data_IF_953539919932
#
_entry.id   IF_953539919932
#
_cell.length_a   1.000
_cell.length_b   1.000
_cell.length_c   1.000
_cell.angle_alpha   90.00
_cell.angle_beta   90.00
_cell.angle_gamma   90.00
#
_symmetry.space_group_name_H-M   'P 1'
#
loop_
_entity.id
_entity.type
_entity.pdbx_description
1 polymer ?
#
# COMPACT_ATOMS: atom_id res chain seq x y z
N UNK A 1 -2.72 6.01 8.65
CA UNK A 1 -1.98 6.49 8.25
C UNK A 1 -2.67 8.04 7.97
N UNK A 2 -1.68 8.49 7.98
CA UNK A 2 -1.61 10.32 7.83
C UNK A 2 -2.62 10.85 6.57
N UNK A 3 -2.85 9.75 5.42
CA UNK A 3 -3.08 9.66 3.83
C UNK A 3 -4.88 9.74 3.99
N UNK A 4 -5.44 8.81 5.44
CA UNK A 4 -6.62 8.70 5.42
C UNK A 4 -7.22 9.30 6.36
N UNK A 5 -6.13 9.66 7.46
CA UNK A 5 -6.99 10.22 9.00
C UNK A 5 -6.94 11.95 8.49
N UNK A 6 -6.34 12.64 8.08
CA UNK A 6 -6.60 13.52 7.58
C UNK A 6 -7.30 14.61 6.91
N UNK A 7 -7.84 13.73 5.54
CA UNK A 7 -9.23 13.93 4.71
C UNK A 7 -10.62 13.49 6.16
N UNK A 8 -10.34 12.46 6.63
CA UNK A 8 -11.49 12.25 7.63
C UNK A 8 -12.03 12.66 8.61
N UNK A 9 -11.07 13.99 9.22
CA UNK A 9 -11.15 15.00 10.06
C UNK A 9 -12.49 15.68 9.77
N UNK A 10 -12.63 16.22 8.14
CA UNK A 10 -13.54 16.66 8.12
C UNK A 10 -14.84 16.22 7.96
N UNK A 11 -15.19 14.82 8.09
CA UNK A 11 -16.17 14.61 8.89
C UNK A 11 -16.61 14.33 10.11
N UNK A 12 -15.45 14.79 11.19
CA UNK A 12 -15.57 15.36 12.56
C UNK A 12 -15.38 14.28 13.41
N UNK A 13 -15.85 14.09 14.33
CA UNK A 13 -15.62 12.69 15.32
C UNK A 13 -15.83 11.32 14.84
N UNK A 14 -16.39 11.14 13.92
CA UNK A 14 -16.94 9.71 13.03
C UNK A 14 -16.34 9.10 12.32
N UNK A 15 -15.75 10.34 11.55
CA UNK A 15 -15.21 10.09 10.12
C UNK A 15 -14.43 8.67 10.04
N UNK A 16 -13.60 8.45 10.92
CA UNK A 16 -12.89 7.03 10.79
C UNK A 16 -14.08 5.72 11.11
N UNK A 17 -14.71 5.79 12.19
CA UNK A 17 -15.71 5.26 11.99
C UNK A 17 -16.96 5.07 10.40
N UNK A 18 -16.95 5.93 9.53
CA UNK A 18 -17.50 5.71 8.55
C UNK A 18 -16.92 4.97 7.52
N UNK A 19 -15.61 5.56 7.23
CA UNK A 19 -14.82 5.43 6.56
C UNK A 19 -14.25 3.71 7.09
N UNK A 20 -14.21 3.08 7.89
CA UNK A 20 -14.30 1.87 8.66
C UNK A 20 -15.32 1.34 8.21
N UNK A 21 -16.89 1.59 8.12
CA UNK A 21 -18.23 0.82 8.03
C UNK A 21 -18.07 0.51 6.42
N UNK A 22 -17.90 1.85 5.52
CA UNK A 22 -17.62 2.03 4.21
C UNK A 22 -16.74 1.12 3.80
N UNK A 23 -15.19 0.66 3.86
CA UNK A 23 -14.44 -0.42 3.28
C UNK A 23 -15.35 -1.71 3.75
N UNK A 24 -15.54 -1.93 4.88
CA UNK A 24 -16.20 -3.74 5.75
C UNK A 24 -17.40 -3.50 4.69
N UNK A 25 -18.28 -2.63 4.54
CA UNK A 25 -19.18 -2.62 3.37
C UNK A 25 -19.12 -3.15 1.93
N UNK A 26 -17.61 -2.45 1.45
CA UNK A 26 -17.32 -2.53 0.37
C UNK A 26 -16.87 -4.24 0.31
N UNK A 27 -15.86 -4.53 0.76
CA UNK A 27 -15.27 -5.81 0.80
C UNK A 27 -16.53 -7.20 0.71
N UNK A 28 -17.72 -7.12 1.85
CA UNK A 28 -18.54 -7.48 2.17
C UNK A 28 -19.77 -7.47 0.58
N UNK A 29 -19.85 -6.42 0.11
CA UNK A 29 -20.67 -6.43 -0.99
C UNK A 29 -19.82 -7.54 -2.35
N UNK A 30 -18.42 -6.90 -2.69
CA UNK A 30 -17.72 -7.97 -3.45
C UNK A 30 -17.51 -9.02 -2.70
N UNK A 31 -17.68 -9.49 -2.30
CA UNK A 31 -17.38 -11.10 -1.95
C UNK A 31 -18.74 -11.76 -2.49
N UNK A 32 -20.68 -11.19 -1.90
CA UNK A 32 -21.55 -11.67 -2.43
C UNK A 32 -21.47 -11.60 -3.74
N UNK A 33 -20.98 -10.49 -4.92
CA UNK A 33 -21.16 -10.46 -6.47
C UNK A 33 -20.46 -11.28 -6.21
N UNK A 34 -19.02 -11.92 -6.28
CA UNK A 34 -18.21 -12.67 -6.36
C UNK A 34 -18.79 -14.21 -6.26
N UNK A 35 -19.05 -14.21 -5.19
CA UNK A 35 -19.86 -15.48 -4.86
C UNK A 35 -21.19 -15.84 -5.61
N UNK A 36 -21.74 -14.80 -6.12
CA UNK A 36 -23.00 -15.11 -7.04
C UNK A 36 -22.82 -15.65 -8.42
N UNK A 37 -21.23 -14.80 -8.70
CA UNK A 37 -20.96 -15.18 -10.06
C UNK A 37 -20.10 -15.99 -10.39
N UNK A 38 -19.31 -16.49 -9.23
CA UNK A 38 -18.24 -17.78 -9.15
C UNK A 38 -18.19 -18.40 -7.97
N UNK A 39 -18.42 -19.62 -8.01
CA UNK A 39 -18.21 -20.33 -6.55
C UNK A 39 -17.27 -20.10 -5.82
N UNK A 40 -17.24 -19.34 -4.78
CA UNK A 40 -15.72 -18.77 -4.00
C UNK A 40 -15.55 -19.91 -3.19
N UNK A 41 -14.03 -19.78 -3.08
CA UNK A 41 -13.51 -21.02 -2.24
C UNK A 41 -13.15 -19.93 -1.49
N UNK A 42 -13.05 -20.26 0.09
CA UNK A 42 -12.52 -19.22 1.13
C UNK A 42 -10.25 -19.56 0.93
N UNK A 43 -10.34 -20.95 0.77
CA UNK A 43 -9.18 -21.40 0.37
C UNK A 43 -8.21 -20.30 -0.61
N UNK A 44 -8.56 -19.67 -1.52
CA UNK A 44 -8.05 -18.75 -1.67
C UNK A 44 -7.30 -17.83 -1.17
N UNK A 45 -7.42 -17.20 0.15
CA UNK A 45 -7.12 -16.56 0.38
C UNK A 45 -5.65 -17.27 1.25
N UNK A 46 -5.36 -18.29 1.20
CA UNK A 46 -4.05 -19.22 1.69
C UNK A 46 -2.97 -18.54 0.16
N UNK A 47 -3.03 -19.44 -0.67
CA UNK A 47 -2.13 -19.29 -1.86
C UNK A 47 -1.66 -17.35 -1.56
N UNK A 48 -2.85 -16.76 -1.56
CA UNK A 48 -2.70 -15.11 -2.16
C UNK A 48 -2.06 -14.72 -0.34
N UNK A 49 -2.30 -15.37 0.59
CA UNK A 49 -1.13 -14.70 1.61
C UNK A 49 0.56 -15.00 1.81
N UNK A 50 0.14 -16.25 0.92
CA UNK A 50 1.58 -17.04 0.80
C UNK A 50 2.43 -16.28 -0.24
N UNK A 51 1.98 -16.08 -1.17
CA UNK A 51 2.49 -15.00 -2.60
C UNK A 51 2.49 -13.44 -1.75
N UNK A 52 1.74 -13.00 -1.57
CA UNK A 52 2.07 -11.71 -0.59
C UNK A 52 3.35 -11.70 0.60
N UNK A 53 3.62 -12.90 1.19
CA UNK A 53 4.53 -12.86 1.96
C UNK A 53 5.89 -13.34 1.58
N UNK A 54 6.06 -13.87 0.46
CA UNK A 54 6.97 -13.46 -0.68
C UNK A 54 7.56 -12.28 -1.51
N UNK A 55 6.81 -11.73 -1.57
CA UNK A 55 7.04 -10.21 -1.94
C UNK A 55 6.74 -9.33 -1.27
N UNK A 56 6.90 -9.23 0.49
CA UNK A 56 6.94 -8.66 1.64
C UNK A 56 8.38 -8.81 2.02
N UNK A 57 8.87 -10.24 1.90
CA UNK A 57 9.76 -10.65 2.45
C UNK A 57 10.96 -10.25 0.86
N UNK A 58 10.63 -10.08 -0.09
CA UNK A 58 11.48 -9.33 -1.55
C UNK A 58 11.60 -7.95 -1.02
N UNK A 59 10.70 -7.01 -0.42
CA UNK A 59 10.87 -5.77 -0.34
C UNK A 59 11.65 -5.43 0.85
N UNK A 60 11.21 -6.19 1.61
CA UNK A 60 12.50 -6.29 3.05
C UNK A 60 13.69 -6.19 2.72
N UNK A 61 14.40 -7.70 1.87
CA UNK A 61 15.89 -7.89 1.58
C UNK A 61 16.10 -7.14 0.90
N UNK A 62 15.35 -7.25 -0.86
CA UNK A 62 16.28 -6.84 -1.57
C UNK A 62 16.06 -5.13 -1.70
N UNK A 63 14.77 -4.49 -1.77
CA UNK A 63 14.60 -3.63 -1.34
C UNK A 63 15.12 -2.79 -0.62
N UNK A 64 15.07 -2.99 0.55
CA UNK A 64 15.98 -2.49 1.74
C UNK A 64 17.51 -2.59 1.84
N UNK A 65 17.89 -3.64 1.14
CA UNK A 65 19.32 -3.54 1.09
C UNK A 65 19.75 -2.71 -0.39
N UNK A 66 18.68 -2.61 -1.19
CA UNK A 66 19.40 -1.57 -2.36
C UNK A 66 19.25 0.15 -1.73
N UNK A 67 18.36 0.38 -0.83
CA UNK A 67 18.56 1.72 -0.33
C UNK A 67 18.92 2.13 0.46
N UNK A 68 19.02 1.08 1.70
CA UNK A 68 19.38 1.77 2.92
C UNK A 68 21.30 0.93 2.55
N UNK A 69 21.23 -0.24 2.21
CA UNK A 69 23.29 -0.14 2.23
C UNK A 69 23.51 0.08 0.57
N UNK A 70 23.28 0.17 -0.33
CA UNK A 70 23.77 0.59 -1.91
C UNK A 70 23.67 2.03 -2.71
N UNK A 71 22.47 2.70 -2.09
CA UNK A 71 21.90 4.21 -2.48
C UNK A 71 22.31 4.79 -1.20
N UNK A 72 22.39 4.17 -0.10
CA UNK A 72 22.08 5.39 1.07
C UNK A 72 22.73 4.79 2.66
N UNK A 73 24.02 4.28 2.38
CA UNK A 73 25.00 3.97 3.23
C UNK A 73 24.72 4.55 4.35
N UNK A 74 24.79 5.71 4.75
CA UNK A 74 25.30 6.28 6.18
C UNK A 74 23.74 6.90 7.08
N UNK A 75 22.60 6.20 6.48
CA UNK A 75 21.39 6.16 6.95
C UNK A 75 21.28 6.19 8.80
N UNK A 76 20.73 6.75 9.55
CA UNK A 76 20.96 5.83 10.22
C UNK A 76 19.39 5.53 10.68
N UNK A 77 19.55 3.96 11.34
CA UNK A 77 18.30 3.43 11.91
C UNK A 77 17.17 3.93 12.14
N UNK A 78 15.85 4.04 11.79
CA UNK A 78 14.65 4.93 12.52
C UNK A 78 14.23 3.75 13.76
N UNK A 79 13.67 5.12 14.92
CA UNK A 79 13.55 4.47 16.33
C UNK A 79 11.98 3.73 16.14
N UNK A 80 11.63 2.80 16.21
CA UNK A 80 10.23 1.43 15.78
C UNK A 80 9.31 2.39 17.06
N UNK A 81 7.91 2.19 17.00
CA UNK A 81 6.78 2.40 18.14
C UNK A 81 7.57 1.94 19.21
N UNK A 82 7.45 2.44 20.48
CA UNK A 82 7.43 1.54 21.94
C UNK A 82 6.16 0.47 22.05
N UNK A 83 5.76 0.36 21.40
CA UNK A 83 4.57 -0.81 21.19
C UNK A 83 4.46 -1.84 20.30
N UNK A 84 4.49 -2.99 20.11
CA UNK A 84 4.41 -3.80 19.13
C UNK A 84 3.46 -3.95 18.68
N UNK A 85 2.63 -4.29 19.75
CA UNK A 85 1.23 -4.15 19.45
C UNK A 85 0.49 -3.36 18.23
N UNK A 86 0.67 -2.07 18.88
CA UNK A 86 0.04 -1.05 18.58
C UNK A 86 0.88 -1.00 17.03
N UNK A 87 1.98 -1.19 16.96
CA UNK A 87 2.80 -1.27 15.48
C UNK A 87 1.75 -2.32 14.27
N UNK A 88 1.53 -3.72 14.83
CA UNK A 88 1.23 -4.53 14.10
C UNK A 88 -0.06 -4.04 13.84
N UNK A 89 -1.32 -3.67 14.77
CA UNK A 89 -2.77 -2.93 14.21
C UNK A 89 -2.62 -1.87 12.98
N UNK A 90 -1.67 -1.44 13.55
CA UNK A 90 -1.43 -0.10 12.65
C UNK A 90 -0.67 -0.36 10.96
N UNK A 91 0.38 -1.17 11.31
CA UNK A 91 0.58 -2.15 9.86
C UNK A 91 -0.67 -2.49 8.83
N UNK A 92 -1.27 -3.79 9.84
CA UNK A 92 -2.51 -3.99 8.94
C UNK A 92 -3.37 -3.57 8.36
N UNK A 93 -3.68 -2.31 9.28
CA UNK A 93 -4.43 -1.10 8.64
C UNK A 93 -4.03 -0.59 7.65
N UNK A 94 -2.84 0.09 7.37
CA UNK A 94 -2.34 0.79 6.58
C UNK A 94 -2.08 -0.20 5.34
N UNK A 95 -1.81 -1.20 5.23
CA UNK A 95 -1.91 -2.27 4.23
C UNK A 95 -3.00 -2.47 4.10
N UNK A 96 -4.66 -2.06 4.18
CA UNK A 96 -6.03 -2.10 3.50
C UNK A 96 -6.57 -1.62 3.16
N UNK A 97 -6.01 0.13 3.58
CA UNK A 97 -6.55 1.63 3.84
C UNK A 97 -5.76 1.98 2.60
N UNK A 98 -4.26 2.10 2.65
CA UNK A 98 -3.34 2.39 1.57
C UNK A 98 -3.33 1.62 0.64
N UNK A 99 -3.69 0.43 -0.06
CA UNK A 99 -4.39 -0.33 -1.43
C UNK A 99 -5.10 -0.06 -1.52
N UNK A 100 -6.40 0.42 -1.24
CA UNK A 100 -7.28 0.46 -1.50
C UNK A 100 -7.34 1.61 -2.09
N UNK A 101 -7.02 2.81 -1.45
CA UNK A 101 -6.67 4.48 -2.17
C UNK A 101 -6.15 4.84 -3.33
N UNK A 102 -4.45 3.81 -2.89
CA UNK A 102 -3.27 4.29 -3.99
C UNK A 102 -3.73 3.37 -5.25
N UNK A 103 -3.91 2.16 -5.27
CA UNK A 103 -3.97 1.14 -5.88
C UNK A 103 -5.40 0.69 -6.44
N UNK A 104 -6.10 0.52 -5.83
CA UNK A 104 -7.38 0.10 -6.28
C UNK A 104 -8.27 1.92 -7.06
N UNK A 105 -8.47 3.05 -6.48
CA UNK A 105 -8.68 3.94 -6.23
C UNK A 105 -8.01 5.03 -7.27
N UNK A 106 -6.75 5.42 -7.33
CA UNK A 106 -5.68 6.40 -7.91
C UNK A 106 -5.22 5.96 -8.87
N UNK A 107 -4.78 4.51 -9.13
CA UNK A 107 -3.74 4.07 -10.03
C UNK A 107 -5.26 3.88 -11.47
N UNK A 108 -6.39 2.94 -10.72
CA UNK A 108 -7.44 2.96 -11.61
C UNK A 108 -8.21 4.46 -12.32
N UNK A 109 -8.24 5.37 -11.58
CA UNK A 109 -8.77 6.69 -12.08
C UNK A 109 -7.89 7.33 -13.07
N UNK A 110 -6.68 7.22 -12.45
CA UNK A 110 -5.40 8.00 -13.48
C UNK A 110 -5.15 7.19 -15.02
N UNK A 111 -5.21 5.80 -14.45
CA UNK A 111 -5.77 4.55 -15.67
C UNK A 111 -6.77 4.98 -16.84
N UNK A 112 -8.26 5.37 -15.95
CA UNK A 112 -9.45 5.98 -16.62
C UNK A 112 -9.09 7.35 -17.28
N UNK A 113 -8.36 8.10 -16.89
CA UNK A 113 -8.45 9.44 -17.53
C UNK A 113 -7.48 9.43 -18.61
N UNK A 114 -6.22 8.61 -18.61
CA UNK A 114 -6.03 8.63 -19.95
C UNK A 114 -5.53 7.97 -20.81
N UNK A 115 -6.36 6.73 -20.41
CA UNK A 115 -7.53 5.56 -21.54
C UNK A 115 -8.37 6.77 -22.04
N UNK A 116 -9.65 6.78 -21.02
CA UNK A 116 -10.64 7.54 -22.22
C UNK A 116 -11.07 8.83 -22.38
N UNK A 117 -10.22 9.92 -21.16
CA UNK A 117 -10.84 11.07 -21.29
C UNK A 117 -9.37 11.34 -22.32
N UNK A 118 -8.12 11.20 -22.33
CA UNK A 118 -6.91 11.22 -23.29
C UNK A 118 -6.49 10.97 -24.06
N UNK A 119 -7.10 9.56 -24.43
CA UNK A 119 -7.14 8.46 -25.64
C UNK A 119 -5.67 7.78 -26.01
N UNK A 120 -4.92 8.10 -24.75
CA UNK A 120 -3.51 7.67 -24.69
C UNK A 120 -3.63 6.23 -24.76
N UNK A 121 -2.45 5.06 -25.22
CA UNK A 121 -2.57 3.49 -25.66
C UNK A 121 -2.54 3.24 -24.41
N UNK A 122 -3.20 1.97 -24.22
CA UNK A 122 -3.36 1.05 -23.25
C UNK A 122 -1.70 1.01 -21.70
N UNK A 123 -0.74 0.48 -23.19
CA UNK A 123 0.47 0.34 -21.96
C UNK A 123 0.83 1.55 -21.44
N UNK A 124 0.58 3.06 -22.33
CA UNK A 124 1.71 4.25 -22.01
C UNK A 124 0.56 4.51 -20.79
N UNK A 125 -0.90 4.57 -20.86
CA UNK A 125 -1.84 4.81 -19.58
C UNK A 125 -1.26 4.27 -18.75
N UNK A 126 -1.51 2.60 -18.57
CA UNK A 126 -0.86 1.84 -17.80
C UNK A 126 0.64 2.27 -16.80
N UNK A 127 1.68 2.25 -17.83
CA UNK A 127 3.12 2.74 -16.93
C UNK A 127 3.21 4.26 -16.79
N UNK A 128 2.15 5.26 -17.29
CA UNK A 128 2.14 6.51 -16.76
C UNK A 128 1.41 6.85 -15.31
N UNK A 129 0.06 5.83 -15.20
CA UNK A 129 -0.06 5.71 -13.90
C UNK A 129 0.01 4.85 -12.89
N UNK A 130 1.14 4.18 -12.83
CA UNK A 130 2.39 3.67 -12.33
C UNK A 130 2.93 4.52 -11.81
N UNK A 131 3.85 5.26 -12.50
CA UNK A 131 5.00 6.08 -12.32
C UNK A 131 4.19 7.16 -11.46
N UNK A 132 2.77 7.77 -11.87
CA UNK A 132 2.02 9.24 -11.10
C UNK A 132 2.14 8.46 -9.62
N UNK A 133 1.58 7.40 -9.63
CA UNK A 133 0.77 6.93 -8.27
C UNK A 133 1.91 6.42 -7.35
N UNK A 134 2.71 5.79 -7.89
CA UNK A 134 4.16 5.78 -7.06
C UNK A 134 4.72 7.07 -6.41
N UNK A 135 4.86 8.51 -7.07
CA UNK A 135 5.32 9.32 -6.70
C UNK A 135 4.26 9.96 -5.48
N UNK A 136 2.86 10.17 -6.02
CA UNK A 136 1.74 10.98 -5.45
C UNK A 136 2.37 10.04 -3.81
N UNK A 137 2.10 8.86 -3.98
CA UNK A 137 2.41 7.83 -3.09
C UNK A 137 3.16 7.69 -1.74
N UNK A 138 4.49 8.09 -2.48
CA UNK A 138 5.85 8.68 -1.30
C UNK A 138 5.61 10.37 -1.21
N UNK A 139 5.03 11.05 -1.98
CA UNK A 139 4.89 12.91 -1.51
C UNK A 139 3.77 12.47 -0.53
N UNK A 140 3.67 11.93 -0.32
CA UNK A 140 1.52 12.13 0.67
C UNK A 140 2.10 11.50 1.38
N UNK A 141 3.57 10.95 2.33
CA UNK A 141 4.24 10.52 3.11
C UNK A 141 4.38 11.46 4.16
N UNK A 142 4.98 12.57 3.14
CA UNK A 142 5.65 13.82 3.90
C UNK A 142 4.41 14.85 4.21
N UNK A 143 3.37 15.02 3.70
CA UNK A 143 2.38 16.15 4.01
C UNK A 143 1.65 15.79 5.19
N UNK A 144 0.56 16.91 5.87
CA UNK A 144 0.01 16.48 7.33
C UNK A 144 0.60 16.77 8.19
N UNK A 145 -0.39 16.20 9.71
CA UNK A 145 0.36 16.23 10.62
C UNK A 145 1.04 14.81 11.31
N UNK A 146 0.86 13.80 10.51
CA UNK A 146 1.65 12.87 10.88
C UNK A 146 2.60 12.57 10.30
N UNK A 147 3.32 13.12 9.50
CA UNK A 147 4.23 12.87 8.43
C UNK A 147 5.79 12.61 8.74
N UNK A 148 6.22 11.64 7.72
CA UNK A 148 7.38 11.39 8.26
C UNK A 148 8.36 12.76 8.39
N UNK A 149 9.41 12.12 9.04
CA UNK A 149 10.72 12.54 8.63
C UNK A 149 11.38 13.15 7.05
N UNK A 150 11.57 13.65 6.23
CA UNK A 150 11.91 13.73 4.69
C UNK A 150 13.30 13.13 5.25
N UNK A 151 14.07 11.98 4.36
CA UNK A 151 15.01 11.66 3.74
C UNK A 151 14.56 11.68 2.63
N UNK A 152 16.27 11.49 1.73
CA UNK A 152 16.21 11.16 0.64
C UNK A 152 16.21 9.05 0.29
N UNK A 153 17.00 8.93 1.69
CA UNK A 153 16.37 7.46 1.74
C UNK A 153 14.89 6.84 1.51
N UNK A 154 14.60 7.35 2.65
CA UNK A 154 13.42 7.48 3.36
C UNK A 154 12.26 7.73 1.50
N UNK A 155 12.80 8.48 0.90
CA UNK A 155 11.71 9.08 -0.05
C UNK A 155 11.66 8.21 -1.44
N UNK A 156 13.08 7.76 -1.33
CA UNK A 156 13.62 6.94 -2.32
C UNK A 156 13.32 4.92 -2.04
N UNK A 157 13.05 4.97 -0.94
CA UNK A 157 12.25 3.65 -0.54
C UNK A 157 10.66 3.73 -0.43
N UNK A 158 10.18 4.58 -0.27
CA UNK A 158 8.67 4.64 -0.88
C UNK A 158 8.52 4.87 -1.61
N UNK A 159 8.78 5.26 -2.56
CA UNK A 159 9.21 5.77 -4.83
C UNK A 159 9.24 4.44 -4.82
N UNK A 160 10.16 3.44 -4.89
CA UNK A 160 9.99 2.42 -5.32
C UNK A 160 8.96 1.62 -4.63
N UNK A 161 9.11 0.96 -3.36
CA UNK A 161 8.25 0.42 -2.99
C UNK A 161 6.32 0.80 -3.54
N UNK A 162 6.38 2.23 -3.57
CA UNK A 162 5.78 2.45 -4.83
C UNK A 162 4.69 1.83 -6.00
N UNK A 163 6.29 1.58 -6.64
CA UNK A 163 6.11 1.43 -8.40
C UNK A 163 6.14 -0.21 -7.66
N UNK A 164 6.80 -0.81 -6.87
CA UNK A 164 6.48 -2.47 -6.63
C UNK A 164 5.28 -2.99 -6.63
N UNK A 165 4.68 -2.20 -5.53
CA UNK A 165 3.44 -2.10 -5.16
C UNK A 165 2.68 -2.26 -6.23
N UNK A 166 2.43 -0.97 -6.59
CA UNK A 166 1.70 -1.01 -8.05
C UNK A 166 1.48 -2.25 -9.29
N UNK A 167 3.10 -2.91 -9.35
CA UNK A 167 3.60 -3.61 -9.99
C UNK A 167 2.67 -5.17 -9.87
N UNK A 168 2.42 -5.34 -8.62
CA UNK A 168 1.93 -6.49 -7.62
C UNK A 168 0.29 -5.99 -7.95
N UNK A 169 -0.29 -5.11 -7.85
CA UNK A 169 -1.45 -4.96 -8.14
C UNK A 169 -1.90 -5.01 -9.62
N UNK A 170 -1.34 -4.49 -10.63
CA UNK A 170 -1.46 -4.68 -11.63
C UNK A 170 -1.56 -6.25 -12.17
N UNK A 171 -0.72 -6.79 -11.92
CA UNK A 171 -0.43 -8.38 -12.04
C UNK A 171 -0.80 -9.67 -11.58
N UNK A 172 -1.39 -9.41 -9.98
CA UNK A 172 -1.89 -10.31 -9.33
C UNK A 172 -3.19 -9.93 -8.50
N UNK A 173 -3.36 -8.19 -8.69
CA UNK A 173 -4.85 -7.90 -8.15
C UNK A 173 -4.61 -7.69 -6.22
N UNK A 174 -5.73 -6.58 -6.45
CA UNK A 174 -5.86 -6.16 -4.70
C UNK A 174 -5.56 -6.85 -3.37
N UNK A 175 -5.88 -7.75 -3.66
CA UNK A 175 -5.71 -9.04 -2.11
C UNK A 175 -4.39 -9.37 -1.93
N UNK A 176 -3.20 -9.52 -3.03
CA UNK A 176 -2.09 -10.05 -3.03
C UNK A 176 -1.30 -8.84 -2.64
N UNK A 177 -1.52 -7.51 -3.10
CA UNK A 177 -0.67 -5.99 -2.72
C UNK A 177 -1.33 -5.74 -0.97
N UNK A 178 -2.13 -6.32 -0.58
CA UNK A 178 -2.60 -5.76 0.63
C UNK A 178 -1.82 -6.48 1.64
N UNK A 179 -2.14 -8.17 1.22
CA UNK A 179 -1.28 -9.01 2.37
C UNK A 179 0.32 -8.31 2.17
N UNK A 180 0.72 -8.35 0.68
CA UNK A 180 2.36 -7.89 0.52
C UNK A 180 2.78 -6.52 1.76
N UNK A 181 1.73 -5.71 1.61
CA UNK A 181 2.14 -4.35 2.10
C UNK A 181 2.19 -4.65 3.85
N UNK A 182 0.84 -5.17 4.47
CA UNK A 182 0.54 -5.28 5.67
C UNK A 182 1.75 -5.95 6.46
N UNK A 183 2.03 -7.74 5.35
CA UNK A 183 2.96 -8.16 6.07
C UNK A 183 4.98 -7.56 6.05
N UNK A 184 4.61 -6.72 4.95
CA UNK A 184 6.22 -5.95 5.06
C UNK A 184 5.93 -5.26 6.31
N UNK A 185 5.17 -4.35 6.49
CA UNK A 185 5.24 -3.51 7.70
C UNK A 185 4.92 -4.21 8.75
N UNK A 186 4.69 -5.13 9.01
CA UNK A 186 4.70 -6.12 10.35
C UNK A 186 6.14 -6.79 10.59
N UNK A 187 6.47 -6.88 9.70
CA UNK A 187 7.55 -7.32 9.44
C UNK A 187 8.76 -6.18 10.29
N UNK A 188 8.68 -5.04 9.72
CA UNK A 188 9.45 -4.30 9.89
C UNK A 188 9.31 -3.92 11.51
N UNK A 189 8.08 -3.61 11.78
CA UNK A 189 7.66 -3.45 13.30
C UNK A 189 8.39 -4.99 14.31
N UNK A 190 8.26 -6.04 13.62
CA UNK A 190 9.13 -7.61 14.11
C UNK A 190 10.81 -7.46 14.38
N UNK A 191 11.60 -6.36 13.32
CA UNK A 191 12.59 -6.16 13.15
C UNK A 191 13.28 -7.27 12.96
N UNK A 192 12.79 -8.53 12.01
CA UNK A 192 13.51 -9.15 11.33
C UNK A 192 14.62 -8.80 10.43
N UNK A 193 14.26 -7.37 10.22
CA UNK A 193 15.08 -6.87 9.22
C UNK A 193 15.92 -6.18 9.80
N UNK A 194 17.39 -6.39 9.51
CA UNK A 194 18.46 -5.41 10.41
C UNK A 194 19.50 -4.52 9.63
N UNK A 195 18.55 -4.08 8.54
CA UNK A 195 19.21 -3.48 7.64
C UNK A 195 18.64 -1.88 7.65
#
# INVERSE_FOLDING_TARGET
>A
DVVIKTPLLLFGKNGSLIFNLLVIAFLFVSVFYIEKEYRFSSLIFIPMLMEGAIYALFMGYVLGFVVYEVLFPLTLAKLFPANMWTGIVLSVGAGVYEEIVFRLLLITLLYFIFTKLLKIKKPISAIVSVLIGALIFATVHYTGTLKDSFTYASFTFRLLAGLVLSAIFMFRGLGVVVYTHAIYDVLTVLKPFQV
#
